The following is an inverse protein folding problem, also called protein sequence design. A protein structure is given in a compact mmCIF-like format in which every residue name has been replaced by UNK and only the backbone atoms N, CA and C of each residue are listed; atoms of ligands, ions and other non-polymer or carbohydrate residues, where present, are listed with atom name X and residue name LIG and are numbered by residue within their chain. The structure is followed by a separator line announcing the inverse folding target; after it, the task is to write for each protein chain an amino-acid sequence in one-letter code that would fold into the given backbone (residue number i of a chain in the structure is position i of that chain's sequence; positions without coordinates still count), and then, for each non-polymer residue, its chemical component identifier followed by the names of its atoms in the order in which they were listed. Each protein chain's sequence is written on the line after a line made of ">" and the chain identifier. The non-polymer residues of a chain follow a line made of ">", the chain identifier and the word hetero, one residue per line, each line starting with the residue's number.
data_IF_269691599148
#
_entry.id   IF_269691599148
#
_cell.length_a   1.000
_cell.length_b   1.000
_cell.length_c   1.000
_cell.angle_alpha   90.00
_cell.angle_beta   90.00
_cell.angle_gamma   90.00
#
_symmetry.space_group_name_H-M   'P 1'
#
loop_
_entity.id
_entity.type
_entity.pdbx_description
1 polymer ?
#
# COMPACT_ATOMS: atom_id res chain seq x y z
N UNK A 1 -15.84 -0.54 20.14
CA UNK A 1 -14.65 -0.34 19.41
C UNK A 1 -14.62 0.33 18.18
N UNK A 2 -13.96 1.12 17.93
CA UNK A 2 -13.63 1.69 16.08
C UNK A 2 -13.19 0.83 15.29
N UNK A 3 -13.58 0.19 14.28
CA UNK A 3 -13.33 0.05 13.40
C UNK A 3 -11.66 0.46 12.76
N UNK A 4 -10.86 -0.83 12.53
CA UNK A 4 -9.25 -0.42 12.77
C UNK A 4 -9.35 0.65 10.87
N UNK A 5 -8.12 1.40 10.74
CA UNK A 5 -8.22 1.67 9.99
C UNK A 5 -7.18 0.85 8.46
N UNK A 6 -7.43 1.16 7.53
CA UNK A 6 -7.18 0.47 6.14
C UNK A 6 -6.26 1.64 5.64
N UNK A 7 -4.55 1.50 5.61
CA UNK A 7 -3.75 2.41 5.53
C UNK A 7 -3.23 1.72 4.31
N UNK A 8 -3.18 2.74 3.19
CA UNK A 8 -3.11 2.31 1.39
C UNK A 8 -1.66 2.72 1.44
N UNK A 9 -0.85 2.40 1.03
CA UNK A 9 0.56 3.39 0.88
C UNK A 9 0.85 2.76 -0.79
N UNK A 10 1.00 3.90 -1.41
CA UNK A 10 1.16 3.89 -3.37
C UNK A 10 1.92 5.01 -3.58
N UNK A 11 2.48 4.64 -4.91
CA UNK A 11 3.50 5.76 -5.14
C UNK A 11 3.98 5.17 -6.33
N UNK A 12 5.13 5.69 -7.34
CA UNK A 12 5.68 5.30 -8.56
C UNK A 12 6.84 3.98 -8.09
N UNK A 13 7.38 3.43 -9.47
CA UNK A 13 7.95 2.46 -9.09
C UNK A 13 9.29 3.45 -9.17
N UNK A 14 9.90 2.51 -7.73
CA UNK A 14 11.63 3.19 -7.00
C UNK A 14 11.49 4.17 -6.29
N UNK A 15 10.41 4.90 -5.67
CA UNK A 15 10.11 5.26 -4.95
C UNK A 15 10.60 5.03 -3.18
N UNK A 16 10.46 4.03 -3.25
CA UNK A 16 11.00 2.84 -2.03
C UNK A 16 9.65 2.66 -1.12
N UNK A 17 8.63 2.35 -1.60
CA UNK A 17 7.34 1.81 -0.98
C UNK A 17 8.16 0.83 0.39
N UNK A 18 8.31 -0.71 -0.36
CA UNK A 18 8.63 -1.65 0.31
C UNK A 18 9.13 -1.20 1.55
N UNK A 19 10.60 -0.45 1.19
CA UNK A 19 11.66 -0.08 2.64
C UNK A 19 10.70 0.76 3.69
N UNK A 20 9.82 1.60 3.40
CA UNK A 20 8.99 2.76 4.31
C UNK A 20 8.14 1.96 4.97
N UNK A 21 7.44 0.55 4.05
CA UNK A 21 6.53 -0.08 4.82
C UNK A 21 7.28 -1.24 5.60
N UNK A 22 8.19 -2.02 5.17
CA UNK A 22 9.15 -2.65 6.46
C UNK A 22 9.59 -1.79 7.48
N UNK A 23 10.29 -0.55 7.69
CA UNK A 23 10.40 0.04 8.81
C UNK A 23 9.17 0.76 9.48
N UNK A 24 8.18 0.91 9.06
CA UNK A 24 6.91 1.42 9.33
C UNK A 24 6.38 -0.19 10.06
N UNK A 25 6.43 -1.12 9.77
CA UNK A 25 5.61 -2.36 10.29
C UNK A 25 6.66 -2.43 11.41
N UNK A 26 8.25 -2.47 11.63
CA UNK A 26 8.96 -2.67 12.30
C UNK A 26 8.80 -1.81 13.60
N UNK A 27 8.36 -0.52 13.56
CA UNK A 27 8.12 0.25 14.62
C UNK A 27 6.59 0.28 15.21
N UNK A 28 5.63 -0.16 14.11
CA UNK A 28 4.39 -0.32 14.74
C UNK A 28 3.95 -1.51 14.49
N UNK A 29 4.61 -2.06 16.28
CA UNK A 29 3.98 -3.83 16.11
C UNK A 29 2.51 -4.33 16.35
N UNK A 30 1.36 -3.24 16.33
CA UNK A 30 0.25 -3.64 16.49
C UNK A 30 -0.55 -3.23 15.04
N UNK A 31 0.45 -2.90 13.92
CA UNK A 31 0.10 -2.57 12.44
C UNK A 31 0.18 -3.92 12.12
N UNK A 32 -1.22 -4.49 10.87
CA UNK A 32 -0.74 -5.54 10.66
C UNK A 32 -0.62 -5.19 8.91
N UNK A 33 -0.33 -6.06 8.60
CA UNK A 33 0.50 -6.13 7.22
C UNK A 33 -0.40 -7.31 6.21
N UNK A 34 -0.72 -6.39 4.52
CA UNK A 34 -1.57 -7.26 4.38
C UNK A 34 -0.68 -7.80 3.17
N UNK A 35 -0.77 -9.09 3.20
CA UNK A 35 -0.02 -9.93 2.09
C UNK A 35 -0.70 -10.10 0.90
N UNK A 36 -0.63 -9.63 0.09
CA UNK A 36 -1.09 -9.71 -1.69
C UNK A 36 -0.99 -10.71 -2.36
N UNK A 37 -2.20 -11.10 -3.25
CA UNK A 37 -1.77 -12.72 -3.89
C UNK A 37 -1.18 -12.16 -5.65
N UNK A 38 -0.14 -13.46 -5.99
CA UNK A 38 -0.03 -12.87 -7.54
C UNK A 38 0.41 -13.85 -8.25
N UNK A 39 0.29 -14.34 -9.51
CA UNK A 39 0.20 -15.29 -10.60
C UNK A 39 1.54 -14.97 -10.98
N UNK A 40 2.44 -14.18 -10.64
CA UNK A 40 3.93 -14.12 -11.09
C UNK A 40 4.59 -15.31 -10.04
N UNK A 41 5.24 -15.84 -10.34
CA UNK A 41 6.38 -17.18 -10.06
C UNK A 41 7.33 -16.32 -9.18
N UNK A 42 7.82 -16.99 -7.93
CA UNK A 42 8.63 -16.80 -6.58
C UNK A 42 9.72 -16.06 -7.52
N UNK A 43 10.17 -15.18 -6.35
CA UNK A 43 11.83 -14.89 -7.19
C UNK A 43 12.84 -15.32 -6.34
N UNK A 44 13.82 -15.48 -5.58
CA UNK A 44 15.09 -15.90 -4.89
C UNK A 44 14.73 -15.59 -3.57
N UNK A 45 14.65 -16.36 -2.71
CA UNK A 45 14.51 -15.81 -1.17
C UNK A 45 12.67 -15.48 -1.12
N UNK A 46 11.94 -15.22 -2.21
CA UNK A 46 10.54 -15.42 -1.62
C UNK A 46 10.19 -16.27 -1.11
N UNK A 47 8.71 -16.64 -0.08
CA UNK A 47 8.64 -17.69 0.68
C UNK A 47 6.65 -17.40 -0.03
N UNK A 48 5.67 -18.14 -0.37
CA UNK A 48 4.59 -17.74 -0.10
C UNK A 48 3.91 -17.84 1.28
N UNK A 49 2.59 -17.40 1.09
CA UNK A 49 1.96 -16.74 2.58
C UNK A 49 2.80 -15.45 2.96
N UNK A 50 4.29 -15.42 2.99
CA UNK A 50 4.57 -14.29 3.75
C UNK A 50 5.08 -12.79 2.64
N UNK A 51 5.92 -13.17 1.39
CA UNK A 51 6.02 -11.83 0.66
C UNK A 51 4.67 -12.09 -0.40
N UNK A 52 3.90 -12.71 -0.86
CA UNK A 52 2.96 -13.22 -1.55
C UNK A 52 2.47 -14.61 -1.12
N UNK A 53 0.68 -14.71 -1.63
CA UNK A 53 0.44 -15.51 -2.30
C UNK A 53 0.22 -16.21 -2.96
N UNK A 54 1.20 -16.96 -3.74
CA UNK A 54 1.76 -17.53 -4.85
C UNK A 54 0.71 -18.16 -6.17
N UNK A 55 -0.35 -17.62 -6.22
CA UNK A 55 -1.37 -18.36 -6.86
C UNK A 55 -1.35 -18.47 -8.44
N UNK A 56 -1.83 -20.02 -8.74
CA UNK A 56 -1.83 -20.31 -10.54
C UNK A 56 -3.29 -19.18 -11.26
N UNK A 57 -2.98 -19.16 -12.52
CA UNK A 57 -3.62 -18.30 -12.94
C UNK A 57 -5.17 -18.66 -12.76
N UNK A 58 -5.37 -19.72 -13.41
CA UNK A 58 -7.08 -20.70 -12.64
C UNK A 58 -7.38 -20.12 -11.32
N UNK A 59 -6.72 -20.37 -10.10
CA UNK A 59 -7.35 -20.20 -9.30
C UNK A 59 -7.47 -18.76 -8.96
N UNK A 60 -6.87 -17.59 -9.54
CA UNK A 60 -6.78 -16.11 -9.19
C UNK A 60 -8.32 -16.01 -9.88
N UNK A 61 -8.51 -16.54 -11.18
CA UNK A 61 -9.34 -16.32 -11.85
C UNK A 61 -10.81 -16.56 -11.09
N UNK A 62 -10.57 -17.58 -10.98
CA UNK A 62 -12.11 -18.30 -9.62
C UNK A 62 -12.41 -17.16 -8.76
N UNK A 63 -11.06 -16.96 -7.87
CA UNK A 63 -11.39 -15.75 -6.68
C UNK A 63 -11.86 -14.54 -6.96
N UNK A 64 -11.80 -14.34 -8.46
CA UNK A 64 -11.77 -13.28 -8.65
C UNK A 64 -13.59 -13.03 -9.14
N UNK A 65 -14.07 -13.90 -9.63
CA UNK A 65 -15.35 -14.70 -9.48
C UNK A 65 -16.13 -14.98 -8.14
N UNK A 66 -15.13 -15.17 -7.27
CA UNK A 66 -15.88 -14.84 -5.61
C UNK A 66 -16.09 -14.02 -5.20
N UNK A 67 -15.59 -12.88 -5.34
CA UNK A 67 -15.55 -11.92 -5.11
C UNK A 67 -14.17 -11.54 -3.96
N UNK A 68 -13.24 -12.53 -3.59
CA UNK A 68 -12.22 -12.48 -2.93
C UNK A 68 -11.50 -11.89 -2.71
N UNK A 69 -11.10 -11.13 -3.61
CA UNK A 69 -10.25 -9.41 -3.65
C UNK A 69 -11.09 -8.61 -3.56
N UNK A 70 -10.30 -7.45 -2.89
CA UNK A 70 -10.59 -6.13 -2.19
C UNK A 70 -10.62 -5.01 -3.28
N UNK A 71 -9.16 -5.78 -4.60
CA UNK A 71 -8.71 -5.05 -5.84
C UNK A 71 -7.74 -6.15 -6.06
N UNK A 72 -8.14 -5.64 -7.44
CA UNK A 72 -6.75 -6.68 -8.34
C UNK A 72 -6.28 -5.86 -9.27
N UNK A 73 -5.56 -6.04 -9.90
CA UNK A 73 -5.01 -5.52 -12.04
C UNK A 73 -3.92 -6.89 -12.10
N UNK A 74 -4.04 -5.97 -13.38
CA UNK A 74 -3.05 -7.33 -14.23
C UNK A 74 -1.75 -6.12 -14.57
N UNK A 75 -0.56 -6.41 -14.16
CA UNK A 75 0.60 -5.84 -14.46
C UNK A 75 2.09 -6.95 -15.10
N UNK A 76 2.06 -6.40 -15.94
CA UNK A 76 3.34 -7.16 -17.26
C UNK A 76 2.76 -8.42 -17.39
N UNK A 77 1.06 -8.92 -17.56
CA UNK A 77 1.17 -10.18 -17.73
C UNK A 77 1.00 -11.07 -16.67
N UNK A 78 0.91 -10.34 -15.32
CA UNK A 78 0.82 -11.37 -13.87
C UNK A 78 -0.12 -10.79 -13.21
N UNK A 79 -1.43 -11.19 -12.71
CA UNK A 79 -1.91 -10.43 -11.37
C UNK A 79 -1.72 -10.48 -10.76
N UNK A 80 -2.21 -9.51 -9.55
CA UNK A 80 -1.90 -8.86 -8.84
C UNK A 80 -3.09 -8.31 -7.87
N UNK A 81 -3.22 -9.03 -6.47
CA UNK A 81 -4.48 -8.61 -5.48
C UNK A 81 -4.39 -8.69 -4.39
N UNK A 82 -5.53 -7.81 -3.56
CA UNK A 82 -5.30 -7.64 -2.29
C UNK A 82 -6.76 -8.92 -1.64
N UNK A 83 -6.36 -9.58 -0.62
CA UNK A 83 -7.46 -10.50 -0.61
C UNK A 83 -8.05 -9.66 0.45
N UNK A 84 -9.62 -9.85 0.44
CA UNK A 84 -10.21 -9.03 1.27
C UNK A 84 -10.50 -9.48 2.47
N UNK A 85 -11.46 -11.05 2.67
CA UNK A 85 -11.49 -11.39 3.67
C UNK A 85 -10.93 -11.20 5.38
N UNK A 86 -9.49 -11.06 5.36
CA UNK A 86 -8.59 -10.83 6.42
C UNK A 86 -8.38 -9.46 6.35
N UNK A 87 -8.33 -9.12 5.44
CA UNK A 87 -8.91 -7.07 6.17
C UNK A 87 -10.05 -7.21 6.70
N UNK A 88 -11.27 -7.15 6.03
CA UNK A 88 -12.63 -7.35 7.04
C UNK A 88 -12.21 -7.72 8.48
N UNK A 89 -11.96 -8.98 8.79
CA UNK A 89 -11.51 -9.67 9.86
C UNK A 89 -11.10 -8.88 11.12
N UNK A 90 -9.64 -8.31 10.53
CA UNK A 90 -9.08 -7.32 11.15
C UNK A 90 -9.27 -6.26 11.35
N UNK A 91 -10.08 -5.57 10.83
CA UNK A 91 -10.36 -4.23 10.48
C UNK A 91 -11.46 -4.23 11.52
N UNK A 92 -12.20 -5.22 11.76
CA UNK A 92 -13.78 -5.51 12.62
C UNK A 92 -12.82 -6.10 13.91
N UNK A 93 -11.85 -6.02 13.73
CA UNK A 93 -11.51 -6.31 15.84
C UNK A 93 -10.48 -5.06 15.73
N UNK A 94 -10.36 -4.09 15.32
CA UNK A 94 -10.06 -2.96 15.81
C UNK A 94 -8.84 -2.60 15.36
N UNK A 95 -7.94 -3.73 14.65
CA UNK A 95 -6.66 -3.74 14.21
C UNK A 95 -6.70 -2.88 12.37
N UNK A 96 -5.58 -1.85 12.85
CA UNK A 96 -5.14 -1.21 11.66
C UNK A 96 -4.70 -1.97 10.32
N UNK A 97 -4.39 -2.14 9.50
CA UNK A 97 -4.06 -3.04 8.09
C UNK A 97 -3.21 -1.63 7.30
N UNK A 98 -2.13 -2.15 6.34
CA UNK A 98 -1.13 -1.02 5.77
C UNK A 98 -1.48 -2.17 4.36
N UNK A 99 -1.90 -1.25 3.72
CA UNK A 99 -1.46 -2.26 1.93
C UNK A 99 -0.08 -1.58 1.43
N UNK A 100 0.38 -2.30 0.52
CA UNK A 100 1.24 -1.37 -0.21
C UNK A 100 0.73 -2.05 -1.62
N UNK A 101 0.47 -1.03 -2.09
CA UNK A 101 0.10 -1.55 -3.64
C UNK A 101 0.50 -0.57 -4.36
N UNK A 102 0.08 -1.07 -6.02
CA UNK A 102 0.35 0.41 -7.61
C UNK A 102 -0.64 1.48 -7.30
N UNK A 103 -0.37 2.19 -7.97
CA UNK A 103 -1.57 3.57 -7.82
C UNK A 103 -3.01 2.70 -8.58
N UNK A 104 -2.94 1.88 -9.28
CA UNK A 104 -4.25 1.75 -9.72
C UNK A 104 -4.76 0.47 -9.33
N UNK A 105 -4.66 -0.22 -8.67
CA UNK A 105 -4.98 -1.11 -7.61
C UNK A 105 -5.37 -0.04 -6.03
N UNK A 106 -4.70 1.37 -6.17
CA UNK A 106 -5.13 1.74 -5.16
C UNK A 106 -6.45 3.02 -5.22
N UNK A 107 -6.42 3.19 -6.84
CA UNK A 107 -7.63 4.11 -7.14
C UNK A 107 -8.58 3.00 -7.18
N UNK A 108 -9.06 1.70 -7.41
CA UNK A 108 -9.50 0.92 -7.11
C UNK A 108 -10.27 0.37 -5.36
N UNK A 109 -9.43 0.53 -4.93
CA UNK A 109 -9.32 0.43 -3.08
C UNK A 109 -10.36 1.59 -2.88
N UNK A 110 -10.02 2.94 -3.51
CA UNK A 110 -10.73 3.88 -3.11
C UNK A 110 -12.31 4.44 -3.66
N UNK A 111 -12.51 3.55 -4.55
CA UNK A 111 -13.44 3.37 -5.01
C UNK A 111 -14.32 2.69 -4.12
N UNK A 112 -13.94 1.46 -3.22
CA UNK A 112 -14.80 0.55 -2.54
C UNK A 112 -15.04 0.72 -1.31
N UNK A 113 -13.74 1.27 -0.65
CA UNK A 113 -13.47 1.71 0.76
C UNK A 113 -13.26 3.57 0.55
N UNK A 114 -14.14 3.90 0.65
CA UNK A 114 -13.70 4.99 0.46
C UNK A 114 -13.33 6.00 2.25
N UNK A 115 -13.39 5.27 3.03
CA UNK A 115 -13.13 5.58 4.07
C UNK A 115 -11.72 4.93 4.58
N UNK A 116 -10.53 4.78 3.78
CA UNK A 116 -9.45 4.03 3.82
C UNK A 116 -8.84 5.80 3.90
N UNK A 117 -7.83 5.71 4.32
CA UNK A 117 -6.69 6.31 4.42
C UNK A 117 -5.59 6.09 3.08
N UNK A 118 -5.52 6.96 2.35
CA UNK A 118 -4.64 7.14 1.10
C UNK A 118 -3.53 7.95 1.35
N UNK A 119 -2.17 7.33 1.65
CA UNK A 119 -1.27 7.84 0.84
C UNK A 119 -0.31 7.83 0.30
N UNK A 120 0.09 9.00 -0.49
CA UNK A 120 1.13 8.10 -1.78
C UNK A 120 2.46 8.83 -1.28
N UNK A 121 3.74 7.94 -2.04
CA UNK A 121 4.96 8.12 -1.55
C UNK A 121 5.40 8.65 -2.49
N UNK A 122 5.94 10.22 -2.75
CA UNK A 122 7.07 10.55 -3.84
C UNK A 122 7.84 10.30 -3.34
N UNK A 123 9.10 10.64 -4.38
CA UNK A 123 10.50 10.79 -4.12
C UNK A 123 11.07 11.93 -4.11
N UNK A 124 12.00 12.49 -3.68
CA UNK A 124 11.99 13.97 -3.72
C UNK A 124 12.06 14.93 -4.87
N UNK A 125 12.75 13.55 -5.94
CA UNK A 125 12.69 14.42 -7.16
C UNK A 125 12.98 13.33 -8.23
N UNK A 126 12.23 13.81 -9.77
CA UNK A 126 12.73 12.85 -10.21
C UNK A 126 13.87 12.40 -11.29
N UNK A 127 15.05 13.34 -10.75
CA UNK A 127 16.16 12.91 -10.73
C UNK A 127 16.90 11.92 -9.93
N UNK A 128 16.26 12.15 -8.57
CA UNK A 128 16.38 10.76 -7.76
C UNK A 128 15.94 9.94 -8.07
N UNK A 129 14.47 9.89 -8.20
CA UNK A 129 13.91 8.62 -8.70
C UNK A 129 14.51 7.62 -9.69
N UNK A 130 15.13 8.33 -11.08
CA UNK A 130 15.91 7.88 -12.21
C UNK A 130 17.15 7.19 -11.22
N UNK A 131 17.91 7.80 -10.59
CA UNK A 131 19.22 7.45 -9.34
C UNK A 131 19.08 5.97 -8.60
N UNK A 132 17.82 6.20 -8.49
CA UNK A 132 16.41 4.35 -7.68
C UNK A 132 16.74 4.02 -8.49
N UNK A 133 16.20 4.15 -9.27
CA UNK A 133 15.59 2.80 -10.56
C UNK A 133 17.03 2.61 -11.07
N UNK A 134 18.21 3.45 -11.65
CA UNK A 134 19.62 2.85 -12.32
C UNK A 134 19.87 1.49 -10.94
N UNK A 135 20.28 2.36 -9.84
CA UNK A 135 20.87 1.44 -8.82
C UNK A 135 20.05 -0.11 -8.41
N UNK A 136 19.14 -0.37 -9.11
CA UNK A 136 18.61 -1.24 -8.90
C UNK A 136 19.63 -2.80 -9.77
N UNK A 137 20.36 -1.95 -11.02
CA UNK A 137 21.09 -3.26 -11.31
C UNK A 137 20.70 -3.87 -12.43
N UNK A 138 19.55 -3.95 -13.15
CA UNK A 138 18.66 -4.77 -13.48
C UNK A 138 17.89 -4.25 -15.09
N UNK A 139 18.34 -2.88 -14.98
CA UNK A 139 17.32 -2.14 -16.51
C UNK A 139 18.49 -1.72 -17.61
N UNK A 140 17.44 -1.88 -18.41
CA UNK A 140 18.33 -1.29 -19.82
C UNK A 140 17.37 -0.35 -19.82
N UNK A 141 18.33 0.75 -20.86
CA UNK A 141 18.11 2.09 -21.05
C UNK A 141 16.34 2.25 -21.64
N UNK A 142 15.83 1.00 -22.45
CA UNK A 142 14.55 1.38 -22.99
C UNK A 142 13.52 1.40 -21.67
N UNK A 143 13.90 0.01 -20.74
CA UNK A 143 12.99 -0.42 -19.50
C UNK A 143 12.88 1.38 -18.89
N UNK A 144 14.52 1.67 -18.35
CA UNK A 144 14.22 2.90 -17.51
C UNK A 144 12.92 3.97 -18.10
N UNK A 145 13.39 4.43 -19.65
CA UNK A 145 13.21 5.53 -20.20
C UNK A 145 11.44 5.14 -20.23
N UNK A 146 10.70 4.14 -20.33
CA UNK A 146 9.22 3.32 -19.74
C UNK A 146 9.18 3.69 -18.55
N UNK A 147 9.66 3.33 -17.68
CA UNK A 147 9.32 3.41 -16.15
C UNK A 147 9.42 4.87 -15.62
N UNK A 148 10.56 5.71 -16.07
CA UNK A 148 10.21 6.96 -16.08
C UNK A 148 9.14 7.72 -16.61
N UNK A 149 8.74 7.42 -17.93
CA UNK A 149 7.35 8.04 -18.33
C UNK A 149 6.54 7.81 -17.56
N UNK A 150 6.10 6.00 -17.30
CA UNK A 150 5.25 6.02 -16.44
C UNK A 150 5.05 6.31 -15.11
N UNK A 151 6.16 6.81 -14.31
CA UNK A 151 6.36 7.57 -13.18
C UNK A 151 5.62 8.92 -12.84
N UNK A 152 5.83 9.88 -14.42
CA UNK A 152 5.00 10.97 -14.49
C UNK A 152 3.56 11.09 -14.61
N UNK A 153 3.37 9.81 -15.31
CA UNK A 153 1.77 10.00 -15.11
C UNK A 153 1.33 9.28 -13.79
N UNK A 154 1.94 8.58 -12.94
CA UNK A 154 1.85 7.89 -11.52
C UNK A 154 1.93 9.12 -11.00
N UNK A 155 2.74 9.95 -10.40
CA UNK A 155 2.72 11.35 -9.89
C UNK A 155 1.37 12.08 -9.56
N UNK A 156 0.60 12.03 -11.28
CA UNK A 156 -0.31 13.28 -11.01
C UNK A 156 -1.63 12.67 -10.81
N UNK A 157 -1.56 10.93 -10.59
CA UNK A 157 -2.57 10.30 -10.31
C UNK A 157 -2.23 10.70 -8.46
N UNK A 158 -1.71 10.62 -7.83
CA UNK A 158 -0.93 11.11 -6.52
C UNK A 158 -1.83 12.43 -5.81
N UNK A 159 -2.39 13.32 -6.88
CA UNK A 159 -3.38 13.96 -6.86
C UNK A 159 -4.83 14.09 -6.04
N UNK A 160 -5.02 12.92 -6.50
CA UNK A 160 -6.53 11.75 -5.83
C UNK A 160 -6.13 11.44 -4.30
N UNK A 161 -4.79 11.02 -4.04
CA UNK A 161 -4.53 10.91 -2.55
C UNK A 161 -5.01 11.96 -1.45
N UNK A 162 -5.58 11.26 -0.75
CA UNK A 162 -6.00 11.92 1.12
C UNK A 162 -4.30 12.67 1.23
N UNK A 163 -2.89 11.95 1.42
CA UNK A 163 -1.71 12.55 1.73
C UNK A 163 -0.76 12.50 0.84
N UNK A 164 0.15 13.42 0.87
CA UNK A 164 1.36 13.18 -0.28
C UNK A 164 2.54 12.62 1.06
N UNK A 165 3.47 11.68 1.24
CA UNK A 165 4.52 11.95 1.41
C UNK A 165 5.61 11.96 1.19
N UNK A 166 6.79 13.10 0.97
CA UNK A 166 7.86 12.92 0.80
C UNK A 166 9.16 11.99 0.93
N UNK A 167 9.58 11.27 0.54
CA UNK A 167 10.60 10.18 0.84
C UNK A 167 11.78 10.20 0.57
N UNK A 168 12.28 11.52 1.36
CA UNK A 168 13.96 12.12 1.29
C UNK A 168 14.53 11.01 2.19
N UNK A 169 13.95 10.48 3.67
CA UNK A 169 14.68 9.57 4.42
C UNK A 169 13.18 8.52 4.59
N UNK A 170 13.89 7.61 4.63
CA UNK A 170 13.25 6.39 5.01
C UNK A 170 12.42 6.28 6.59
N UNK A 171 13.60 7.32 7.77
CA UNK A 171 13.08 7.43 9.04
C UNK A 171 11.57 8.56 8.74
N UNK A 172 11.86 9.37 8.21
CA UNK A 172 11.43 11.00 8.11
C UNK A 172 10.00 10.36 7.23
N UNK A 173 10.19 9.80 6.39
CA UNK A 173 9.12 9.24 5.77
C UNK A 173 7.98 8.36 6.44
N UNK A 174 8.43 7.47 7.79
CA UNK A 174 7.56 6.85 8.76
C UNK A 174 7.14 8.02 9.58
N UNK A 175 8.06 8.74 10.45
CA UNK A 175 7.52 9.52 11.04
C UNK A 175 5.89 9.97 10.44
N UNK A 176 6.53 10.86 9.60
CA UNK A 176 4.83 11.61 9.16
C UNK A 176 3.68 10.65 8.62
N UNK A 177 4.00 9.41 8.03
CA UNK A 177 2.56 8.22 7.81
C UNK A 177 2.24 8.07 9.33
N UNK A 178 3.42 8.03 10.78
CA UNK A 178 2.29 7.49 11.65
C UNK A 178 2.28 8.89 12.42
N UNK A 179 2.42 10.45 12.00
CA UNK A 179 1.28 11.54 12.39
C UNK A 179 0.25 10.89 11.86
N UNK A 180 0.19 11.27 10.77
CA UNK A 180 -1.25 10.62 9.82
C UNK A 180 -2.07 9.88 10.40
N UNK A 181 -1.18 8.92 10.47
CA UNK A 181 -2.09 7.85 11.51
C UNK A 181 -2.74 8.10 12.82
N UNK A 182 -2.11 8.66 13.69
CA UNK A 182 -2.26 9.01 14.97
C UNK A 182 -3.31 10.10 14.69
N UNK A 183 -3.34 11.46 13.80
CA UNK A 183 -4.34 12.21 13.64
C UNK A 183 -5.38 12.02 12.95
N UNK A 184 -5.64 10.58 11.91
CA UNK A 184 -7.16 10.26 11.62
C UNK A 184 -7.62 9.29 12.90
N UNK A 185 -6.70 8.31 13.60
CA UNK A 185 -7.63 8.20 15.20
C UNK A 185 -8.12 9.21 15.55
N UNK A 186 -7.64 10.53 15.82
CA UNK A 186 -7.72 11.05 16.64
C UNK A 186 -9.49 11.80 15.87
N UNK A 187 -9.48 12.17 14.77
CA UNK A 187 -10.50 12.21 13.65
C UNK A 187 -11.67 11.15 14.05
N UNK A 188 -11.67 10.04 14.08
CA UNK A 188 -12.67 8.90 13.70
C UNK A 188 -12.56 8.65 15.02
N UNK A 189 -12.02 8.55 15.90
CA UNK A 189 -12.68 8.08 17.18
C UNK A 189 -12.97 9.31 18.30
N UNK A 190 -13.10 10.61 17.89
CA UNK A 190 -13.37 11.96 18.83
C UNK A 190 -14.61 11.50 19.55
N UNK A 191 -15.96 11.23 18.76
CA UNK A 191 -16.81 11.06 19.57
C UNK A 191 -16.98 9.52 20.37
N UNK A 192 -16.21 8.91 20.73
CA UNK A 192 -15.84 7.56 21.66
C UNK A 192 -15.26 7.90 22.64
N UNK A 193 -14.35 8.89 22.43
CA UNK A 193 -13.37 9.56 23.09
C UNK A 193 -13.83 10.72 24.57
N UNK A 194 -14.81 11.74 23.77
CA UNK A 194 -15.67 12.67 24.57
C UNK A 194 -16.76 11.52 25.23
N UNK A 195 -17.35 10.42 25.30
CA UNK A 195 -18.41 9.70 25.24
C UNK A 195 -17.68 9.19 26.69
N UNK A 196 -16.58 8.20 26.47
CA UNK A 196 -15.90 7.93 27.86
C UNK A 196 -15.78 8.65 28.84
N UNK A 197 -15.16 10.38 28.64
CA UNK A 197 -14.61 11.36 29.31
C UNK A 197 -15.96 11.56 30.04
N UNK A 198 -17.43 11.99 29.60
CA UNK A 198 -18.62 12.09 29.96
C UNK A 198 -19.15 10.77 30.83
N UNK A 199 -18.84 9.79 30.77
CA UNK A 199 -19.35 8.87 31.90
C UNK A 199 -18.56 8.40 32.89
N UNK A 200 -17.54 8.69 33.14
CA UNK A 200 -16.37 8.70 34.41
C UNK A 200 -17.05 9.84 35.00
#
# INVERSE_FOLDING_TARGET
>A
MSKGLLIVVSGPSGTGKGTVCAELLSKTPQLAYSISATTRQPRDGEMDGKNYYFLSKEEFERKIGEGDFLEYAEVYGNYYGTPLGKIEERRAAGQDILLEIDTQGALNVMKRCPDGLFIFLLPPSLPELERRIRGRGSETEASLKRRLGSAREEIEIGRQYTFVVINDTVQRAVERIKSIMTAEHCRRDKEDMINEVLEK
#
